data_IF_724305591092
#
_entry.id   IF_724305591092
#
_cell.length_a   1.000
_cell.length_b   1.000
_cell.length_c   1.000
_cell.angle_alpha   90.00
_cell.angle_beta   90.00
_cell.angle_gamma   90.00
#
_symmetry.space_group_name_H-M   'P 1'
#
loop_
_entity.id
_entity.type
_entity.pdbx_description
1 polymer ?
#
# COMPACT_ATOMS: atom_id res chain seq x y z
N UNK A 1 6.23 1.03 -32.46
CA UNK A 1 5.93 -0.73 -32.82
C UNK A 1 6.43 -1.64 -31.42
N UNK A 2 6.78 -0.74 -30.03
CA UNK A 2 6.50 -1.84 -29.09
C UNK A 2 6.04 -0.64 -27.83
N UNK A 3 4.91 -0.46 -27.69
CA UNK A 3 4.57 -0.26 -26.28
C UNK A 3 3.58 -1.49 -25.77
N UNK A 4 4.54 -1.29 -24.55
CA UNK A 4 3.96 -2.14 -22.94
C UNK A 4 2.57 -1.64 -23.23
N UNK A 5 1.70 -2.12 -23.47
CA UNK A 5 0.25 -2.53 -23.07
C UNK A 5 -0.48 -3.08 -21.96
N UNK A 6 -1.28 -2.31 -21.32
CA UNK A 6 -1.70 -2.96 -20.19
C UNK A 6 -2.08 -4.89 -19.98
N UNK A 7 -2.37 -5.41 -21.23
CA UNK A 7 -2.17 -6.60 -21.36
C UNK A 7 -1.03 -7.54 -20.83
N UNK A 8 -0.04 -6.73 -21.81
CA UNK A 8 2.06 -6.97 -21.23
C UNK A 8 2.43 -6.64 -19.75
N UNK A 9 1.76 -5.79 -19.29
CA UNK A 9 1.81 -5.43 -17.84
C UNK A 9 1.13 -5.82 -16.80
N UNK A 10 0.37 -6.23 -17.18
CA UNK A 10 -0.51 -7.87 -16.63
C UNK A 10 0.07 -9.09 -16.37
N UNK A 11 0.68 -9.49 -17.68
CA UNK A 11 1.25 -10.93 -17.42
C UNK A 11 3.14 -10.55 -16.76
N UNK A 12 3.41 -9.98 -16.89
CA UNK A 12 4.62 -9.05 -16.17
C UNK A 12 4.25 -9.13 -14.47
N UNK A 13 3.13 -8.49 -13.87
CA UNK A 13 2.50 -8.70 -13.15
C UNK A 13 1.98 -9.89 -12.16
N UNK A 14 1.48 -10.77 -13.17
CA UNK A 14 1.20 -12.53 -12.85
C UNK A 14 2.69 -13.17 -12.44
N UNK A 15 3.47 -12.95 -13.34
CA UNK A 15 5.19 -13.73 -13.11
C UNK A 15 5.29 -13.04 -11.64
N UNK A 16 5.21 -11.40 -11.67
CA UNK A 16 6.05 -10.91 -10.31
C UNK A 16 5.65 -11.50 -9.21
N UNK A 17 4.16 -11.24 -8.96
CA UNK A 17 3.50 -12.47 -8.03
C UNK A 17 3.63 -13.64 -7.79
N UNK A 18 3.75 -14.60 -8.68
CA UNK A 18 4.20 -15.66 -8.07
C UNK A 18 5.61 -15.89 -7.80
N UNK A 19 6.69 -15.55 -8.42
CA UNK A 19 7.95 -15.10 -7.48
C UNK A 19 7.86 -14.74 -6.33
N UNK A 20 7.28 -13.03 -5.90
CA UNK A 20 7.26 -12.65 -4.80
C UNK A 20 6.11 -13.46 -3.94
N UNK A 21 5.16 -13.78 -3.94
CA UNK A 21 4.02 -14.68 -3.69
C UNK A 21 3.12 -13.27 -3.36
N UNK A 22 1.75 -13.88 -3.33
CA UNK A 22 0.46 -12.42 -3.45
C UNK A 22 0.26 -11.72 -1.84
N UNK A 23 1.03 -12.82 -0.91
CA UNK A 23 1.41 -12.03 0.43
C UNK A 23 2.37 -10.85 0.66
N UNK A 24 3.56 -10.76 -0.15
CA UNK A 24 4.89 -9.84 -0.25
C UNK A 24 4.36 -8.81 -0.77
N UNK A 25 3.32 -8.45 -2.26
CA UNK A 25 2.91 -7.20 -2.70
C UNK A 25 2.93 -6.17 -1.86
N UNK A 26 1.35 -6.63 -0.77
CA UNK A 26 0.79 -5.67 0.29
C UNK A 26 1.49 -5.56 1.12
N UNK A 27 2.38 -6.48 1.43
CA UNK A 27 3.33 -5.95 2.87
C UNK A 27 4.57 -5.02 2.38
N UNK A 28 4.74 -4.89 1.19
CA UNK A 28 6.14 -4.00 0.68
C UNK A 28 4.93 -2.85 0.62
N UNK A 29 3.94 -3.21 -0.58
CA UNK A 29 3.04 -1.74 -0.26
C UNK A 29 2.67 -1.07 0.79
N UNK A 30 2.30 -1.44 1.72
CA UNK A 30 2.11 -0.77 3.01
C UNK A 30 3.11 -0.17 3.89
N UNK A 31 4.36 -0.73 3.85
CA UNK A 31 5.45 -0.40 4.33
C UNK A 31 6.04 1.19 3.16
N UNK A 32 6.17 0.91 2.07
CA UNK A 32 6.39 1.99 1.45
C UNK A 32 4.96 3.14 1.10
N UNK A 33 4.14 2.78 1.09
CA UNK A 33 2.68 3.76 1.17
C UNK A 33 2.92 4.12 2.54
N UNK A 34 3.19 4.10 3.48
CA UNK A 34 3.53 4.80 4.79
C UNK A 34 4.76 5.74 5.03
N UNK A 35 5.69 5.28 4.56
CA UNK A 35 6.86 6.12 4.23
C UNK A 35 6.26 7.32 3.10
N UNK A 36 5.60 7.27 2.08
CA UNK A 36 5.10 8.06 1.02
C UNK A 36 4.42 8.80 1.80
N UNK A 37 3.16 8.22 2.52
CA UNK A 37 2.10 9.08 3.19
C UNK A 37 3.11 10.26 4.53
N UNK A 38 4.09 9.55 5.08
CA UNK A 38 4.78 10.15 6.18
C UNK A 38 5.68 11.69 5.72
N UNK A 39 6.58 11.27 4.18
CA UNK A 39 6.80 12.00 3.78
C UNK A 39 6.12 13.28 2.58
N UNK A 40 5.35 12.91 2.40
CA UNK A 40 3.91 14.06 1.76
C UNK A 40 3.61 15.30 3.04
N UNK A 41 3.06 14.48 4.14
CA UNK A 41 3.13 15.12 5.48
C UNK A 41 4.52 16.34 5.96
N UNK A 42 5.39 15.73 5.98
CA UNK A 42 6.31 16.29 6.12
C UNK A 42 6.79 17.08 4.89
N UNK A 43 6.49 17.05 3.92
CA UNK A 43 6.62 18.19 3.27
C UNK A 43 5.56 19.17 2.93
N UNK A 44 4.36 18.89 3.26
CA UNK A 44 3.43 20.22 3.82
C UNK A 44 3.68 20.58 4.61
N UNK A 45 4.34 20.23 5.78
CA UNK A 45 4.59 21.40 6.81
C UNK A 45 3.43 21.22 7.93
N UNK A 46 2.44 19.96 7.57
CA UNK A 46 1.37 19.43 8.88
C UNK A 46 2.06 19.19 10.11
N UNK A 47 3.06 19.21 10.76
CA UNK A 47 3.72 19.40 12.08
C UNK A 47 2.86 19.23 13.34
N UNK A 48 1.16 18.43 12.70
CA UNK A 48 0.73 18.32 14.14
C UNK A 48 0.53 16.68 14.29
N UNK A 49 1.09 16.25 15.54
CA UNK A 49 1.45 15.24 16.26
C UNK A 49 -0.36 14.67 16.31
N UNK A 50 0.01 13.37 15.20
CA UNK A 50 -1.56 12.49 15.32
C UNK A 50 -1.73 11.92 16.13
N UNK A 51 -2.20 12.02 17.65
CA UNK A 51 -2.46 11.43 18.52
C UNK A 51 -3.83 10.66 18.39
N UNK A 52 -3.98 10.42 16.82
CA UNK A 52 -5.03 9.55 16.82
C UNK A 52 -4.79 8.14 17.28
N UNK A 53 -5.59 7.60 18.35
CA UNK A 53 -5.58 6.18 18.65
C UNK A 53 -6.06 5.22 17.58
N UNK A 54 -4.98 4.66 17.58
CA UNK A 54 -4.91 3.48 16.65
C UNK A 54 -6.87 2.46 16.63
N UNK A 55 -7.71 2.76 16.18
CA UNK A 55 -9.06 2.68 15.88
C UNK A 55 -9.05 1.18 16.14
N UNK A 56 -9.49 0.61 17.41
CA UNK A 56 -9.69 -0.61 17.20
C UNK A 56 -10.19 -1.28 16.32
N UNK A 57 -10.14 -2.02 15.37
CA UNK A 57 -10.47 -3.19 14.82
C UNK A 57 -11.20 -4.30 16.35
N UNK A 58 -12.26 -3.59 16.63
CA UNK A 58 -13.01 -4.42 17.44
C UNK A 58 -14.90 -4.03 17.68
N UNK A 59 -15.48 -4.69 16.62
CA UNK A 59 -16.89 -4.54 16.70
C UNK A 59 -17.23 -5.44 15.99
N UNK A 60 -17.30 -6.99 16.59
CA UNK A 60 -17.72 -8.33 16.59
C UNK A 60 -18.69 -7.91 17.73
N UNK A 61 -20.14 -8.15 17.23
CA UNK A 61 -21.55 -8.51 17.87
C UNK A 61 -22.31 -7.50 17.66
N UNK A 62 -23.48 -8.00 16.78
CA UNK A 62 -24.89 -8.39 16.98
C UNK A 62 -25.82 -7.26 17.52
N UNK A 63 -26.92 -7.11 16.42
CA UNK A 63 -28.14 -7.19 17.34
C UNK A 63 -29.39 -7.36 16.24
#
# INVERSE_FOLDING_TARGET
MFGLGIPELLIILVIVVIIFGASRLPEIGNGVGKGIKNLKKALKGEDEIDVSPKKKSDSEKKA
#
